data_IF_119579109964
#
_entry.id   IF_119579109964
#
_cell.length_a   1.000
_cell.length_b   1.000
_cell.length_c   1.000
_cell.angle_alpha   90.00
_cell.angle_beta   90.00
_cell.angle_gamma   90.00
#
_symmetry.space_group_name_H-M   'P 1'
#
loop_
_entity.id
_entity.type
_entity.pdbx_description
1 polymer ?
#
# COMPACT_ATOMS: atom_id res chain seq x y z
N UNK A 1 -10.13 9.23 18.11
CA UNK A 1 -9.70 8.74 16.61
C UNK A 1 -11.61 9.92 16.74
N UNK A 2 -11.50 10.95 15.43
CA UNK A 2 -13.26 11.21 15.46
C UNK A 2 -13.65 10.46 14.09
N UNK A 3 -14.88 10.16 14.49
CA UNK A 3 -15.58 9.85 13.02
C UNK A 3 -15.06 10.33 11.83
N UNK A 4 -15.01 11.81 11.20
CA UNK A 4 -14.47 12.18 10.05
C UNK A 4 -13.09 11.00 9.95
N UNK A 5 -12.32 11.18 10.68
CA UNK A 5 -11.03 10.76 10.36
C UNK A 5 -11.13 9.15 10.05
N UNK A 6 -12.28 8.25 10.87
CA UNK A 6 -12.59 6.95 10.29
C UNK A 6 -13.20 6.51 9.04
N UNK A 7 -13.95 7.66 8.72
CA UNK A 7 -14.56 7.54 6.93
C UNK A 7 -13.34 8.01 6.08
N UNK A 8 -12.26 8.90 6.29
CA UNK A 8 -11.34 9.27 5.93
C UNK A 8 -10.38 8.36 5.32
N UNK A 9 -9.94 7.39 6.33
CA UNK A 9 -9.32 5.91 6.44
C UNK A 9 -9.94 5.12 5.71
N UNK A 10 -11.10 4.96 5.82
CA UNK A 10 -12.34 3.46 5.22
C UNK A 10 -11.90 3.70 3.80
N UNK A 11 -12.25 5.27 2.99
CA UNK A 11 -12.00 5.72 1.83
C UNK A 11 -10.51 5.38 1.29
N UNK A 12 -9.41 6.16 2.03
CA UNK A 12 -8.28 5.65 1.47
C UNK A 12 -8.13 4.46 1.59
N UNK A 13 -8.37 3.54 2.40
CA UNK A 13 -8.25 1.95 2.33
C UNK A 13 -8.62 1.41 1.22
N UNK A 14 -10.22 1.32 0.99
CA UNK A 14 -10.78 1.11 -0.61
C UNK A 14 -10.14 1.94 -1.76
N UNK A 15 -9.46 2.94 -1.75
CA UNK A 15 -8.99 3.67 -3.22
C UNK A 15 -7.33 2.66 -3.21
N UNK A 16 -6.48 2.66 -1.82
CA UNK A 16 -5.58 1.85 -2.49
C UNK A 16 -5.85 0.57 -2.54
N UNK A 17 -6.91 -0.37 -2.23
CA UNK A 17 -6.90 -1.69 -2.67
C UNK A 17 -7.28 -1.62 -4.02
N UNK A 18 -8.13 -0.29 -4.60
CA UNK A 18 -8.16 -0.72 -5.91
C UNK A 18 -7.45 -0.25 -6.70
N UNK A 19 -6.49 0.87 -6.60
CA UNK A 19 -5.55 0.97 -7.37
C UNK A 19 -4.24 -0.64 -6.89
N UNK A 20 -4.24 -1.13 -5.89
CA UNK A 20 -3.48 -2.36 -5.73
C UNK A 20 -3.61 -3.53 -7.27
N UNK A 21 -5.31 -3.49 -7.56
CA UNK A 21 -6.15 -4.57 -7.98
C UNK A 21 -5.28 -3.87 -9.33
N UNK A 22 -5.87 -3.08 -9.94
CA UNK A 22 -5.92 -2.25 -11.47
C UNK A 22 -4.19 -2.51 -12.01
N UNK A 23 -3.07 -2.54 -10.69
CA UNK A 23 -1.69 -2.26 -11.15
C UNK A 23 -0.95 -3.10 -10.53
N UNK A 24 -1.54 -5.10 -10.97
CA UNK A 24 -0.95 -5.87 -10.21
C UNK A 24 0.47 -6.16 -10.82
N UNK A 25 0.88 -5.38 -12.19
CA UNK A 25 2.02 -5.54 -12.55
C UNK A 25 3.67 -5.65 -11.72
N UNK A 26 4.48 -6.41 -12.11
CA UNK A 26 5.93 -6.72 -10.84
C UNK A 26 6.42 -4.90 -11.22
N UNK A 27 6.81 -5.03 -9.79
CA UNK A 27 7.86 -3.87 -9.90
C UNK A 27 9.21 -4.54 -9.24
N UNK A 28 9.85 -3.42 -9.31
CA UNK A 28 11.58 -3.74 -8.61
C UNK A 28 11.61 -3.19 -7.82
N UNK A 29 11.30 -2.93 -6.36
CA UNK A 29 12.35 -2.49 -5.30
C UNK A 29 13.61 -2.32 -5.66
N UNK A 30 14.27 -1.28 -4.98
CA UNK A 30 15.76 -0.82 -4.84
C UNK A 30 15.85 -0.01 -3.75
N UNK A 31 16.80 -0.44 -3.35
CA UNK A 31 17.28 -0.47 -1.46
C UNK A 31 19.03 -0.38 -1.43
N UNK A 32 19.35 0.55 -1.45
CA UNK A 32 20.93 1.17 -1.33
C UNK A 32 21.34 -0.13 -3.04
N UNK A 33 22.17 -0.78 -2.93
CA UNK A 33 22.28 -1.88 -4.06
C UNK A 33 22.01 -3.09 -4.13
N UNK A 34 20.64 -3.37 -3.17
CA UNK A 34 19.72 -4.66 -3.42
C UNK A 34 18.71 -4.32 -3.89
N UNK A 35 18.26 -5.20 -4.82
CA UNK A 35 17.00 -4.75 -5.49
C UNK A 35 16.40 -6.64 -5.34
N UNK A 36 15.14 -6.33 -5.44
CA UNK A 36 13.97 -7.68 -5.65
C UNK A 36 12.87 -7.13 -6.26
N UNK A 37 12.43 -7.87 -6.85
CA UNK A 37 11.29 -8.07 -7.82
C UNK A 37 10.33 -8.62 -7.10
N UNK A 38 8.81 -8.23 -7.11
CA UNK A 38 8.08 -8.62 -6.38
C UNK A 38 6.37 -7.93 -7.35
N UNK A 39 5.11 -8.13 -6.74
CA UNK A 39 3.96 -7.61 -6.72
C UNK A 39 3.85 -6.33 -6.26
N UNK A 40 3.19 -5.29 -7.21
CA UNK A 40 2.97 -4.27 -6.74
C UNK A 40 2.12 -4.41 -5.61
N UNK A 41 0.99 -4.97 -5.58
CA UNK A 41 0.28 -5.47 -4.37
C UNK A 41 0.71 -5.87 -3.12
N UNK A 42 2.01 -6.39 -3.30
CA UNK A 42 2.65 -7.08 -1.96
C UNK A 42 3.02 -5.73 -1.88
N UNK A 43 3.96 -4.68 -2.14
CA UNK A 43 4.80 -3.73 -1.56
C UNK A 43 3.62 -2.60 -0.85
N UNK A 44 2.51 -2.46 -1.54
CA UNK A 44 0.77 -1.84 -0.87
C UNK A 44 0.67 -2.25 -0.06
N UNK A 45 0.62 -3.79 0.14
CA UNK A 45 -0.24 -4.41 1.60
C UNK A 45 1.01 -4.46 2.61
N UNK A 46 2.14 -4.12 2.65
CA UNK A 46 3.31 -3.94 3.14
C UNK A 46 3.64 -2.37 3.59
N UNK A 47 3.49 -2.02 3.21
CA UNK A 47 3.48 -0.20 3.06
C UNK A 47 1.93 0.49 3.93
N UNK A 48 1.25 -0.15 3.97
CA UNK A 48 -0.26 0.08 4.27
C UNK A 48 -0.47 0.16 6.17
N UNK A 49 -0.05 -1.52 5.72
CA UNK A 49 0.02 -1.96 7.02
C UNK A 49 1.33 -1.14 8.32
N UNK A 50 2.65 -1.18 7.44
CA UNK A 50 3.61 -0.33 8.52
C UNK A 50 2.92 1.26 8.76
N UNK A 51 2.15 2.05 7.78
CA UNK A 51 1.60 3.36 8.22
C UNK A 51 0.73 2.98 9.05
N UNK A 52 -0.32 2.01 9.33
CA UNK A 52 -1.47 1.92 9.81
C UNK A 52 -0.33 1.83 11.67
N UNK A 53 0.29 0.55 11.68
CA UNK A 53 1.25 0.67 13.03
C UNK A 53 2.09 1.70 13.78
N UNK A 54 2.15 2.32 12.99
CA UNK A 54 3.36 3.66 13.67
C UNK A 54 2.20 5.15 13.91
#
# INVERSE_FOLDING_TARGET
>A
MGQAALILSLILAIAVAAFAIQNAGPVTLRFGFWSVETSLVVVILVATAAGAAL
#
